data_IF_899929484728
#
_entry.id   IF_899929484728
#
_cell.length_a   1.000
_cell.length_b   1.000
_cell.length_c   1.000
_cell.angle_alpha   90.00
_cell.angle_beta   90.00
_cell.angle_gamma   90.00
#
_symmetry.space_group_name_H-M   'P 1'
#
loop_
_entity.id
_entity.type
_entity.pdbx_description
1 polymer ?
#
# COMPACT_ATOMS: atom_id res chain seq x y z
N UNK A 1 -38.60 45.47 23.28
CA UNK A 1 -37.14 45.20 23.46
C UNK A 1 -37.28 43.58 23.61
N UNK A 2 -36.64 42.84 22.67
CA UNK A 2 -35.67 42.91 22.63
C UNK A 2 -35.01 41.32 23.19
N UNK A 3 -34.94 39.69 23.47
CA UNK A 3 -34.11 39.51 22.67
C UNK A 3 -34.21 37.79 23.45
N UNK A 4 -34.11 37.20 23.09
CA UNK A 4 -32.60 36.03 22.24
C UNK A 4 -33.42 34.79 21.83
N UNK A 5 -33.37 34.26 20.21
CA UNK A 5 -33.58 33.28 19.56
C UNK A 5 -32.18 32.37 20.13
N UNK A 6 -31.97 31.44 21.28
CA UNK A 6 -30.85 30.21 22.01
C UNK A 6 -31.34 29.54 20.55
N UNK A 7 -30.72 29.76 19.61
CA UNK A 7 -30.67 28.73 18.51
C UNK A 7 -29.70 27.08 19.00
N UNK A 8 -29.45 26.21 19.29
CA UNK A 8 -29.05 25.10 19.39
C UNK A 8 -28.60 24.60 18.39
N UNK A 9 -27.25 25.32 18.03
CA UNK A 9 -26.51 24.86 16.92
C UNK A 9 -25.83 23.83 17.37
N UNK A 10 -26.40 22.28 17.62
CA UNK A 10 -25.81 21.02 17.94
C UNK A 10 -24.23 21.20 17.03
N UNK A 11 -23.25 21.29 17.32
CA UNK A 11 -21.96 21.04 16.41
C UNK A 11 -21.71 19.77 16.10
N UNK A 12 -22.21 19.18 15.68
CA UNK A 12 -21.42 17.89 14.95
C UNK A 12 -19.78 17.51 14.80
N UNK A 13 -19.55 17.20 15.91
CA UNK A 13 -17.88 17.32 15.69
C UNK A 13 -17.77 15.75 15.34
N UNK A 14 -17.02 16.31 13.68
CA UNK A 14 -17.00 14.67 13.12
C UNK A 14 -15.60 14.52 14.09
N UNK A 15 -15.71 13.27 14.73
CA UNK A 15 -14.39 12.40 15.09
C UNK A 15 -13.88 12.28 14.00
N UNK A 16 -13.03 12.79 13.21
CA UNK A 16 -12.06 11.96 12.17
C UNK A 16 -10.72 11.81 13.07
N UNK A 17 -10.88 10.05 13.62
CA UNK A 17 -10.16 9.81 14.47
C UNK A 17 -8.64 9.56 13.41
N UNK A 18 -7.90 10.09 14.11
CA UNK A 18 -6.39 9.65 13.53
C UNK A 18 -6.30 8.13 13.34
N UNK A 19 -7.12 7.44 11.93
CA UNK A 19 -6.83 5.92 11.96
C UNK A 19 -5.75 6.36 11.23
N UNK A 20 -4.61 5.15 10.91
CA UNK A 20 -4.00 5.07 9.65
C UNK A 20 -4.38 4.82 8.58
N UNK A 21 -4.02 5.81 7.24
CA UNK A 21 -4.62 5.48 6.20
C UNK A 21 -5.23 3.84 5.49
N UNK A 22 -5.87 3.39 5.31
CA UNK A 22 -6.01 1.93 4.57
C UNK A 22 -5.34 1.78 3.45
N UNK A 23 -5.61 0.81 2.73
CA UNK A 23 -4.48 0.44 1.38
C UNK A 23 -5.26 1.45 0.28
N UNK A 24 -6.92 1.24 0.65
CA UNK A 24 -7.99 1.51 -0.76
C UNK A 24 -7.45 3.26 -0.19
N UNK A 25 -7.64 3.74 0.68
CA UNK A 25 -7.09 5.50 0.73
C UNK A 25 -5.27 5.26 0.13
N UNK A 26 -4.51 5.48 0.51
CA UNK A 26 -3.13 5.05 0.08
C UNK A 26 -3.55 5.10 -1.68
N UNK A 27 -3.67 4.38 -2.12
CA UNK A 27 -4.15 4.08 -3.70
C UNK A 27 -4.10 5.55 -4.29
N UNK A 28 -5.21 5.94 -3.48
CA UNK A 28 -5.67 7.53 -4.00
C UNK A 28 -4.41 8.56 -4.31
N UNK A 29 -3.49 8.51 -3.73
CA UNK A 29 -2.22 8.94 -3.91
C UNK A 29 -1.07 8.39 -4.74
N UNK A 30 -0.31 9.42 -4.85
CA UNK A 30 0.85 8.68 -5.62
C UNK A 30 1.34 7.67 -5.42
N UNK A 31 2.14 6.25 -5.75
CA UNK A 31 2.76 5.82 -5.59
C UNK A 31 4.65 6.09 -5.06
N UNK A 32 4.81 5.19 -3.81
CA UNK A 32 5.92 5.44 -3.76
C UNK A 32 6.79 4.86 -4.61
N UNK A 33 6.71 4.19 -5.38
CA UNK A 33 7.31 3.75 -7.05
C UNK A 33 6.42 3.08 -7.65
N UNK A 34 6.75 3.16 -9.16
CA UNK A 34 5.93 2.36 -10.36
C UNK A 34 6.81 2.27 -11.15
N UNK A 35 6.52 0.57 -11.75
CA UNK A 35 7.52 -0.01 -13.15
C UNK A 35 6.71 -0.94 -13.76
N UNK A 36 7.11 -0.97 -15.04
CA UNK A 36 6.99 -2.05 -15.99
C UNK A 36 7.97 -3.40 -15.50
N UNK A 37 7.42 -4.48 -16.27
CA UNK A 37 7.90 -5.41 -16.21
C UNK A 37 7.87 -6.51 -17.58
N UNK A 38 8.46 -7.18 -18.11
CA UNK A 38 7.93 -7.82 -19.19
C UNK A 38 7.35 -9.38 -18.34
N UNK A 39 7.71 -9.83 -17.57
CA UNK A 39 6.77 -11.08 -16.83
C UNK A 39 5.44 -10.70 -16.54
N UNK A 40 4.57 -11.82 -16.99
CA UNK A 40 3.28 -11.81 -16.10
C UNK A 40 3.06 -11.41 -14.69
N UNK A 41 1.78 -11.02 -14.62
CA UNK A 41 0.98 -10.85 -13.27
C UNK A 41 1.21 -11.44 -11.90
N UNK A 42 0.99 -13.02 -12.54
CA UNK A 42 1.80 -14.09 -11.60
C UNK A 42 3.17 -14.21 -11.08
N UNK A 43 3.98 -14.22 -12.47
CA UNK A 43 5.25 -13.87 -12.06
C UNK A 43 6.09 -12.68 -11.32
N UNK A 44 5.59 -11.34 -11.64
CA UNK A 44 5.96 -10.54 -10.88
C UNK A 44 5.43 -10.54 -9.73
N UNK A 45 4.46 -11.07 -9.00
CA UNK A 45 3.86 -11.22 -7.96
C UNK A 45 4.58 -12.13 -7.28
N UNK A 46 4.80 -13.04 -7.29
CA UNK A 46 5.72 -14.55 -7.07
C UNK A 46 6.98 -13.69 -6.87
N UNK A 47 7.94 -13.45 -7.59
CA UNK A 47 9.04 -12.61 -7.53
C UNK A 47 8.96 -11.51 -6.26
N UNK A 48 8.44 -10.58 -6.13
CA UNK A 48 7.63 -9.49 -4.51
C UNK A 48 7.70 -10.14 -4.30
N UNK A 49 6.56 -11.25 -3.38
CA UNK A 49 6.02 -11.98 -2.13
C UNK A 49 7.48 -12.42 -1.87
N UNK A 50 8.64 -13.40 -2.34
CA UNK A 50 9.24 -14.17 -2.23
C UNK A 50 10.09 -13.24 -1.68
N UNK A 51 10.88 -12.02 -2.25
CA UNK A 51 10.98 -11.09 -1.88
C UNK A 51 11.70 -10.71 -0.56
N UNK A 52 10.03 -9.73 -0.97
CA UNK A 52 9.70 -9.67 0.79
C UNK A 52 9.47 -10.68 1.90
N UNK A 53 9.09 -12.02 1.64
CA UNK A 53 8.98 -12.76 2.76
C UNK A 53 10.55 -13.23 3.07
N UNK A 54 11.59 -13.17 2.61
CA UNK A 54 13.02 -13.50 2.84
C UNK A 54 13.97 -12.73 3.11
N UNK A 55 13.57 -11.40 2.80
CA UNK A 55 14.68 -10.47 3.59
C UNK A 55 15.19 -10.03 4.80
N UNK A 56 16.14 -10.36 5.46
CA UNK A 56 16.71 -10.35 6.70
C UNK A 56 16.63 -8.97 7.05
N UNK A 57 16.91 -8.04 6.58
CA UNK A 57 16.84 -6.20 7.03
C UNK A 57 16.11 -5.92 8.28
N UNK A 58 14.98 -6.35 8.21
CA UNK A 58 14.03 -5.98 9.23
C UNK A 58 14.29 -7.92 9.99
N UNK A 59 13.54 -7.72 11.42
CA UNK A 59 12.95 -9.92 11.70
C UNK A 59 12.50 -9.85 10.71
N UNK A 60 12.40 -10.99 10.56
CA UNK A 60 11.10 -11.94 9.29
C UNK A 60 10.14 -11.61 9.69
N UNK A 61 9.36 -10.94 8.81
CA UNK A 61 8.33 -10.36 8.50
C UNK A 61 7.22 -11.57 8.18
N UNK A 62 6.54 -11.89 9.15
CA UNK A 62 5.98 -13.49 8.41
C UNK A 62 4.10 -12.85 7.84
N UNK A 63 4.01 -11.41 7.84
CA UNK A 63 2.73 -11.30 7.70
C UNK A 63 2.29 -11.03 6.00
N UNK A 64 3.48 -11.38 5.65
CA UNK A 64 3.82 -11.46 3.64
C UNK A 64 2.29 -11.95 2.79
N UNK A 65 1.62 -11.64 2.03
CA UNK A 65 0.84 -12.51 2.02
C UNK A 65 -0.03 -11.41 0.48
N UNK A 66 -0.61 -12.52 -0.07
CA UNK A 66 -1.61 -11.45 -1.66
C UNK A 66 -2.89 -11.87 -1.59
N UNK A 67 -3.49 -11.43 -2.05
CA UNK A 67 -4.30 -10.67 -2.47
C UNK A 67 -5.16 -10.44 -3.32
N UNK A 68 -5.60 -11.42 -4.83
CA UNK A 68 -6.13 -11.30 -5.82
C UNK A 68 -7.46 -10.35 -5.77
N UNK A 69 -7.44 -9.54 -6.94
CA UNK A 69 -8.32 -9.33 -6.99
C UNK A 69 -8.83 -8.69 -8.68
N UNK A 70 -9.74 -9.60 -9.54
CA UNK A 70 -9.34 -9.89 -10.59
C UNK A 70 -8.49 -10.40 -11.08
N UNK A 71 -8.21 -9.40 -12.47
CA UNK A 71 -6.10 -9.62 -13.25
C UNK A 71 -5.17 -9.44 -11.77
N UNK A 72 -5.60 -8.38 -10.88
CA UNK A 72 -4.72 -7.84 -10.30
C UNK A 72 -4.10 -8.65 -8.79
N UNK A 73 -3.23 -8.81 -8.91
CA UNK A 73 -2.86 -8.94 -7.55
C UNK A 73 -1.71 -8.49 -6.59
N UNK A 74 -2.41 -7.59 -6.01
CA UNK A 74 -1.77 -7.11 -4.34
C UNK A 74 -1.04 -7.96 -3.58
N UNK A 75 0.32 -7.58 -3.27
CA UNK A 75 0.96 -8.09 -2.15
C UNK A 75 1.71 -7.26 -1.25
N UNK A 76 1.11 -7.68 -0.06
CA UNK A 76 1.02 -7.02 1.34
C UNK A 76 1.63 -7.52 2.27
N UNK A 77 2.30 -6.79 3.05
CA UNK A 77 3.42 -7.01 4.15
C UNK A 77 3.32 -6.11 5.37
N UNK A 78 4.09 -6.17 6.37
CA UNK A 78 3.29 -5.62 7.95
C UNK A 78 2.52 -4.72 8.19
N UNK A 79 1.78 -5.78 8.43
CA UNK A 79 -0.09 -5.60 8.64
C UNK A 79 -0.19 -4.81 7.52
N UNK A 80 -0.57 -4.99 6.25
CA UNK A 80 -0.96 -4.16 5.25
C UNK A 80 -0.60 -3.04 5.19
N UNK A 81 0.45 -2.20 6.06
CA UNK A 81 0.72 -1.32 5.44
C UNK A 81 1.49 -0.99 4.52
N UNK A 82 2.17 -1.48 3.81
CA UNK A 82 3.07 -1.37 3.04
C UNK A 82 2.60 -3.16 1.58
N UNK A 83 2.90 -2.19 0.71
CA UNK A 83 1.84 -2.92 -0.43
C UNK A 83 2.31 -2.46 -1.71
N UNK A 84 2.16 -3.70 -2.68
CA UNK A 84 2.46 -3.30 -3.96
C UNK A 84 1.34 -4.22 -5.21
N UNK A 85 0.54 -3.27 -5.99
CA UNK A 85 -0.16 -4.00 -6.67
C UNK A 85 -0.01 -3.71 -8.37
N UNK A 86 0.13 -5.17 -8.59
CA UNK A 86 0.21 -5.94 -9.92
C UNK A 86 -0.50 -6.04 -10.77
N UNK A 87 -0.87 -5.15 -11.67
CA UNK A 87 -1.90 -5.53 -13.09
C UNK A 87 -1.38 -5.66 -14.24
N UNK A 88 -2.20 -6.18 -14.93
CA UNK A 88 -1.31 -6.79 -16.32
C UNK A 88 -1.57 -5.62 -17.23
N UNK A 89 -0.42 -5.95 -18.16
CA UNK A 89 -0.06 -4.55 -19.17
C UNK A 89 -0.15 -5.03 -20.16
N UNK A 90 0.05 -4.67 -21.86
CA UNK A 90 0.26 -5.33 -22.81
C UNK A 90 1.24 -5.92 -23.41
N UNK A 91 2.09 -5.71 -22.20
CA UNK A 91 3.52 -6.45 -22.62
C UNK A 91 4.10 -7.06 -21.52
N UNK A 92 3.29 -7.87 -20.12
CA UNK A 92 3.29 -7.97 -19.24
C UNK A 92 3.01 -7.77 -17.82
N UNK A 93 3.33 -6.63 -16.89
CA UNK A 93 2.59 -6.17 -16.09
C UNK A 93 3.48 -4.88 -15.05
N UNK A 94 2.62 -4.27 -15.17
CA UNK A 94 2.90 -3.14 -13.82
C UNK A 94 2.97 -3.47 -12.94
N UNK A 95 3.62 -2.46 -11.65
CA UNK A 95 3.50 -2.73 -10.43
C UNK A 95 3.17 -0.94 -9.82
N UNK A 96 2.73 -0.98 -9.27
CA UNK A 96 2.58 0.06 -7.92
C UNK A 96 2.86 -0.26 -6.84
N UNK A 97 4.05 0.77 -5.64
CA UNK A 97 4.45 0.21 -4.78
C UNK A 97 3.58 1.18 -4.12
N UNK A 98 3.14 1.30 -2.53
CA UNK A 98 2.44 2.42 -2.29
C UNK A 98 2.46 1.78 -0.36
N UNK A 99 2.69 2.64 0.67
CA UNK A 99 2.38 2.75 2.13
C UNK A 99 1.76 3.51 2.22
N UNK A 100 0.97 3.02 3.61
CA UNK A 100 -0.06 3.71 3.98
C UNK A 100 0.53 4.17 5.48
N UNK A 101 1.64 4.04 6.10
CA UNK A 101 2.93 4.89 6.73
C UNK A 101 4.29 4.54 6.43
N UNK A 102 5.29 5.38 7.06
CA UNK A 102 6.22 5.38 6.41
C UNK A 102 7.23 4.19 8.00
N UNK A 103 7.58 3.39 7.51
CA UNK A 103 8.68 2.54 8.51
C UNK A 103 10.03 3.36 8.24
N UNK A 104 10.85 3.02 8.87
CA UNK A 104 12.28 3.77 8.80
C UNK A 104 12.72 3.72 7.80
N UNK A 105 13.72 4.61 7.02
CA UNK A 105 14.11 4.88 5.62
C UNK A 105 14.95 3.39 5.35
N UNK A 106 15.95 2.73 6.08
CA UNK A 106 16.37 1.92 5.78
C UNK A 106 15.44 0.36 5.01
N UNK A 107 14.15 0.57 6.14
CA UNK A 107 13.01 -0.72 5.55
C UNK A 107 12.66 -0.16 4.40
N UNK A 108 12.12 0.80 3.99
CA UNK A 108 11.07 1.61 2.95
C UNK A 108 12.31 0.94 1.71
N UNK A 109 13.41 1.63 1.83
CA UNK A 109 14.72 1.15 0.33
C UNK A 109 14.91 -0.07 0.15
N UNK A 110 14.64 -0.89 1.28
CA UNK A 110 14.92 -2.83 1.15
C UNK A 110 13.55 -2.76 0.16
N UNK A 111 12.46 -2.56 0.94
CA UNK A 111 11.21 -2.88 -0.18
C UNK A 111 10.72 -2.54 -1.40
N UNK A 112 11.31 -1.74 -1.38
CA UNK A 112 11.52 -0.90 -2.54
C UNK A 112 12.25 -1.17 -3.52
N UNK A 113 13.59 -1.53 -3.13
CA UNK A 113 14.75 -2.20 -3.74
C UNK A 113 14.81 -3.57 -4.65
N UNK A 114 13.70 -4.40 -3.53
CA UNK A 114 13.06 -5.59 -4.10
C UNK A 114 11.96 -5.29 -5.28
N UNK A 115 11.06 -4.95 -5.04
CA UNK A 115 9.95 -4.70 -6.30
C UNK A 115 10.85 -4.03 -8.00
N UNK A 116 12.58 -3.77 -7.77
CA UNK A 116 13.05 -2.84 -8.48
C UNK A 116 13.81 -3.94 -9.08
N UNK A 117 13.98 -5.33 -8.69
CA UNK A 117 14.77 -5.93 -8.90
C UNK A 117 13.52 -7.43 -9.61
N UNK A 118 12.60 -6.88 -9.30
CA UNK A 118 11.76 -8.06 -10.22
C UNK A 118 11.30 -7.28 -11.32
N UNK A 119 11.49 -6.13 -11.71
CA UNK A 119 11.41 -5.78 -13.05
C UNK A 119 12.05 -6.40 -14.43
#
# INVERSE_FOLDING_TARGET
MNHFRIGSLFGVLLMYGCQAPTPEQARLNQPVFQGQSTRTVPQLSDCIYRGWSTTEVIARDNTTHTQPQGEQITILTWEDSIFADVTPQRQGAEVKFFTTFNMAPQVMADRQAIVRRCL
#
